data_IF_710590203825
#
_entry.id   IF_710590203825
#
_cell.length_a   1.000
_cell.length_b   1.000
_cell.length_c   1.000
_cell.angle_alpha   90.00
_cell.angle_beta   90.00
_cell.angle_gamma   90.00
#
_symmetry.space_group_name_H-M   'P 1'
#
loop_
_entity.id
_entity.type
_entity.pdbx_description
1 polymer ?
#
# COMPACT_ATOMS: atom_id res chain seq x y z
N UNK A 1 -4.37 -15.69 -15.76
CA UNK A 1 -4.49 -15.61 -15.22
C UNK A 1 -3.87 -15.53 -13.69
N UNK A 2 -2.86 -15.11 -13.68
CA UNK A 2 -2.36 -15.50 -12.49
C UNK A 2 -2.29 -14.43 -11.66
N UNK A 3 -3.65 -13.74 -11.14
CA UNK A 3 -3.76 -13.04 -10.34
C UNK A 3 -3.85 -13.41 -9.23
N UNK A 4 -2.42 -13.10 -8.42
CA UNK A 4 -1.84 -13.92 -6.76
C UNK A 4 -2.34 -12.96 -6.25
N UNK A 5 -3.48 -11.79 -6.35
CA UNK A 5 -4.36 -10.66 -5.37
C UNK A 5 -5.73 -11.60 -5.50
N UNK A 6 -6.00 -11.16 -4.28
CA UNK A 6 -7.62 -11.23 -4.60
C UNK A 6 -8.11 -9.90 -4.64
N UNK A 7 -9.68 -9.48 -4.59
CA UNK A 7 -10.01 -8.27 -4.74
C UNK A 7 -9.50 -7.42 -3.63
N UNK A 8 -9.30 -7.95 -2.41
CA UNK A 8 -8.97 -6.80 -1.27
C UNK A 8 -7.55 -6.47 -1.73
N UNK A 9 -6.62 -7.08 -1.63
CA UNK A 9 -5.32 -7.29 -2.13
C UNK A 9 -5.27 -6.52 -3.41
N UNK A 10 -5.94 -6.10 -4.23
CA UNK A 10 -5.46 -5.28 -5.31
C UNK A 10 -6.32 -3.84 -5.12
N UNK A 11 -7.20 -3.65 -4.49
CA UNK A 11 -7.59 -2.73 -4.11
C UNK A 11 -6.69 -1.91 -2.85
N UNK A 12 -5.83 -2.81 -2.26
CA UNK A 12 -4.50 -2.55 -1.36
C UNK A 12 -3.83 -1.85 -2.01
N UNK A 13 -3.21 -2.74 -2.91
CA UNK A 13 -2.46 -1.93 -3.66
C UNK A 13 -2.86 -1.03 -5.01
N UNK A 14 -3.83 -0.98 -5.34
CA UNK A 14 -4.03 0.79 -5.91
C UNK A 14 -3.93 1.78 -5.28
N UNK A 15 -4.67 1.46 -4.08
CA UNK A 15 -4.62 2.80 -2.66
C UNK A 15 -3.34 3.29 -2.48
N UNK A 16 -2.52 2.40 -2.59
CA UNK A 16 -0.91 2.58 -2.15
C UNK A 16 -0.27 3.39 -3.05
N UNK A 17 -0.43 3.00 -4.27
CA UNK A 17 -0.23 3.39 -5.63
C UNK A 17 -0.70 4.77 -5.96
N UNK A 18 -1.82 5.20 -5.53
CA UNK A 18 -2.54 6.38 -5.54
C UNK A 18 -2.39 7.54 -4.20
N UNK A 19 -1.47 7.34 -3.15
CA UNK A 19 -1.33 7.92 -2.38
C UNK A 19 -0.56 9.40 -2.72
N UNK A 20 -1.10 10.51 -2.48
CA UNK A 20 -0.47 11.56 -2.90
C UNK A 20 0.98 12.08 -2.38
N UNK A 21 0.96 11.59 -0.57
CA UNK A 21 1.58 11.93 -0.22
C UNK A 21 2.94 11.14 -0.01
N UNK A 22 3.21 10.15 -0.19
CA UNK A 22 3.70 8.77 -0.02
C UNK A 22 5.15 9.50 -1.00
N UNK A 23 6.25 9.32 -0.93
CA UNK A 23 7.37 9.53 -1.95
C UNK A 23 7.59 8.01 -2.43
N UNK A 24 8.53 8.14 -3.67
CA UNK A 24 7.92 7.00 -4.43
C UNK A 24 9.31 5.91 -3.37
N UNK A 25 9.98 6.08 -2.52
CA UNK A 25 11.13 4.97 -1.68
C UNK A 25 9.82 4.41 -1.23
N UNK A 26 9.19 5.16 -0.57
CA UNK A 26 7.88 4.50 0.73
C UNK A 26 6.99 4.01 -0.10
N UNK A 27 6.75 4.11 -1.47
CA UNK A 27 5.92 3.45 -2.13
C UNK A 27 6.08 2.62 -2.32
N UNK A 28 7.28 2.42 -3.05
CA UNK A 28 8.03 0.96 -3.80
C UNK A 28 7.77 -0.04 -2.42
N UNK A 29 8.83 0.38 -0.85
CA UNK A 29 8.01 -0.16 0.23
C UNK A 29 7.22 -1.24 0.63
N UNK A 30 6.39 -0.13 0.40
CA UNK A 30 5.11 -1.09 0.67
C UNK A 30 4.50 -2.03 -0.49
N UNK A 31 4.25 -1.44 -1.79
CA UNK A 31 4.44 -2.50 -3.00
C UNK A 31 4.94 -4.03 -2.85
N UNK A 32 6.53 -4.02 -1.99
CA UNK A 32 7.28 -4.90 -2.15
C UNK A 32 6.64 -5.86 -1.02
N UNK A 33 6.17 -4.84 -0.14
CA UNK A 33 5.99 -5.86 1.25
C UNK A 33 4.60 -6.35 0.68
N UNK A 34 3.45 -5.87 0.23
CA UNK A 34 2.57 -6.49 -0.41
C UNK A 34 2.83 -7.80 -1.44
N UNK A 35 3.85 -7.92 -2.04
CA UNK A 35 4.24 -8.74 -3.32
C UNK A 35 4.41 -9.93 -2.46
N UNK A 36 5.40 -9.42 -0.78
CA UNK A 36 6.43 -10.44 -0.50
C UNK A 36 5.12 -11.33 0.50
N UNK A 37 4.16 -10.56 0.91
CA UNK A 37 3.04 -11.20 2.05
C UNK A 37 1.88 -10.45 1.67
N UNK A 38 0.88 -10.98 0.29
CA UNK A 38 -0.57 -10.27 -0.10
C UNK A 38 -1.25 -10.69 1.41
N UNK A 39 -1.14 -11.45 2.03
CA UNK A 39 -1.83 -11.72 3.36
C UNK A 39 -1.73 -10.69 4.32
N UNK A 40 -0.82 -9.73 4.53
CA UNK A 40 -0.91 -8.51 5.26
C UNK A 40 -1.20 -7.15 4.37
N UNK A 41 -2.09 -7.22 3.43
CA UNK A 41 -2.38 -6.29 2.50
C UNK A 41 -3.46 -5.23 3.70
N UNK A 42 -4.19 -5.81 4.50
CA UNK A 42 -5.21 -4.62 5.36
C UNK A 42 -3.91 -3.75 6.58
N UNK A 43 -3.26 -4.62 6.48
CA UNK A 43 -2.30 -3.69 8.10
C UNK A 43 -1.26 -3.09 7.12
N UNK A 44 -0.80 -3.49 5.99
CA UNK A 44 0.04 -2.22 5.19
C UNK A 44 -0.55 -1.17 4.59
N UNK A 45 -1.58 -1.21 4.02
CA UNK A 45 -2.96 -0.36 4.23
C UNK A 45 -3.06 0.36 5.12
N UNK A 46 -3.27 0.08 6.43
CA UNK A 46 -3.35 1.05 7.15
C UNK A 46 -1.94 1.71 7.80
N UNK A 47 -1.12 0.95 7.53
CA UNK A 47 0.24 1.27 8.27
C UNK A 47 0.70 2.70 7.06
N UNK A 48 0.38 2.65 5.61
CA UNK A 48 0.59 3.72 4.41
C UNK A 48 -0.39 4.46 5.35
N UNK A 49 -1.52 4.31 5.34
CA UNK A 49 -2.74 5.65 5.71
C UNK A 49 -2.25 6.21 6.60
N UNK A 50 -1.29 5.91 8.03
CA UNK A 50 -0.84 6.12 9.04
C UNK A 50 0.22 7.22 8.70
N UNK A 51 0.69 7.04 7.81
CA UNK A 51 2.09 7.45 7.72
C UNK A 51 1.96 8.81 6.42
N UNK A 52 0.78 8.42 5.78
CA UNK A 52 0.66 9.44 4.95
C UNK A 52 -0.13 10.25 5.86
N UNK A 53 -0.98 10.54 7.21
CA UNK A 53 -1.75 11.06 7.86
C UNK A 53 -0.35 12.01 8.90
N UNK A 54 0.58 11.59 8.81
CA UNK A 54 1.83 11.79 9.47
C UNK A 54 2.23 12.83 8.53
N UNK A 55 2.31 12.48 7.49
CA UNK A 55 2.93 13.49 6.95
C UNK A 55 2.22 14.63 6.05
N UNK A 56 1.04 14.27 6.13
CA UNK A 56 -0.09 15.49 5.32
C UNK A 56 0.35 16.52 6.28
N UNK A 57 0.31 17.68 5.35
CA UNK A 57 0.57 19.10 5.76
C UNK A 57 -0.62 19.72 6.48
N UNK A 58 -0.71 20.11 7.10
CA UNK A 58 -1.95 20.74 7.86
C UNK A 58 -2.49 22.41 7.40
#
# INVERSE_FOLDING_TARGET
VDNKFNKEQQNAFYEILHLPNLNEEQRNAFIQSLKDDPSQSANLLAEAKKLLDAQAPK
#
